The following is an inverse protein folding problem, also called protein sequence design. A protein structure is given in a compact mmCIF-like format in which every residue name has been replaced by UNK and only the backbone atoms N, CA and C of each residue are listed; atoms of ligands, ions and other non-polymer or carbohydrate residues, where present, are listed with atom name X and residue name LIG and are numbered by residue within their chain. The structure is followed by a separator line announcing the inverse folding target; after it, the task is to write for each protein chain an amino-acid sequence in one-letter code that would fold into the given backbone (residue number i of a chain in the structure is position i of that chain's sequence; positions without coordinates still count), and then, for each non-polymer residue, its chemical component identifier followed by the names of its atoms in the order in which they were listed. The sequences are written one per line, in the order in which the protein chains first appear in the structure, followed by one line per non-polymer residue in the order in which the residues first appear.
data_IF_283661087085
#
_entry.id   IF_283661087085
#
_cell.length_a   1.000
_cell.length_b   1.000
_cell.length_c   1.000
_cell.angle_alpha   90.00
_cell.angle_beta   90.00
_cell.angle_gamma   90.00
#
_symmetry.space_group_name_H-M   'P 1'
#
loop_
_entity.id
_entity.type
_entity.pdbx_description
1 polymer ?
#
# COMPACT_ATOMS: atom_id res chain seq x y z
N UNK A 1 6.79 26.63 -15.18
CA UNK A 1 6.98 26.33 -16.61
C UNK A 1 6.37 24.95 -16.37
N UNK A 2 5.01 24.64 -17.32
CA UNK A 2 4.43 23.50 -17.45
C UNK A 2 4.09 22.52 -16.64
N UNK A 3 2.71 22.21 -16.22
CA UNK A 3 2.25 21.22 -16.47
C UNK A 3 2.34 19.90 -15.68
N UNK A 4 1.75 19.47 -15.24
CA UNK A 4 0.31 18.69 -15.19
C UNK A 4 -0.73 18.94 -13.90
N UNK A 5 -1.56 19.38 -14.01
CA UNK A 5 -3.27 19.05 -13.30
C UNK A 5 -3.58 17.54 -13.37
N UNK A 6 -3.06 16.66 -13.37
CA UNK A 6 -3.31 15.12 -13.41
C UNK A 6 -4.99 15.25 -12.92
N UNK A 7 -5.39 14.78 -13.37
CA UNK A 7 -7.51 15.43 -14.10
C UNK A 7 -7.84 14.28 -12.45
N UNK A 8 -8.40 14.92 -11.65
CA UNK A 8 -9.41 14.17 -10.56
C UNK A 8 -10.63 13.44 -11.48
N UNK A 9 -10.26 12.56 -11.84
CA UNK A 9 -10.96 11.10 -12.23
C UNK A 9 -10.59 9.84 -12.01
N UNK A 10 -10.81 9.79 -10.54
CA UNK A 10 -11.16 8.23 -9.97
C UNK A 10 -11.97 8.45 -8.38
N UNK A 11 -13.62 8.60 -8.98
CA UNK A 11 -14.26 9.06 -8.45
C UNK A 11 -14.50 7.27 -7.28
N UNK A 12 -14.08 8.32 -6.10
CA UNK A 12 -14.40 7.01 -5.26
C UNK A 12 -15.35 5.29 -5.67
N UNK A 13 -14.08 4.87 -5.39
CA UNK A 13 -14.20 3.16 -4.88
C UNK A 13 -13.86 3.14 -3.57
N UNK A 14 -13.96 3.28 -2.52
CA UNK A 14 -13.60 3.30 -1.03
C UNK A 14 -14.05 1.56 -0.83
N UNK A 15 -13.20 0.71 -0.98
CA UNK A 15 -13.85 -0.46 -0.75
C UNK A 15 -14.56 -1.17 0.39
N UNK A 16 -15.93 -0.71 0.61
CA UNK A 16 -16.59 -0.86 1.68
C UNK A 16 -18.18 -1.84 1.19
N UNK A 17 -17.63 -2.71 -0.11
CA UNK A 17 -19.07 -3.75 -0.33
C UNK A 17 -18.04 -4.90 -0.68
N UNK A 18 -18.46 -6.18 -0.27
CA UNK A 18 -17.80 -7.42 -0.91
C UNK A 18 -17.54 -7.69 -1.94
N UNK A 19 -16.68 -6.97 -2.65
CA UNK A 19 -16.21 -6.94 -4.08
C UNK A 19 -14.91 -8.02 -4.19
N UNK A 20 -14.88 -9.13 -4.88
CA UNK A 20 -13.12 -9.34 -5.51
C UNK A 20 -12.69 -8.60 -6.27
N UNK A 21 -12.00 -7.79 -6.14
CA UNK A 21 -11.17 -7.40 -7.24
C UNK A 21 -10.14 -8.06 -7.65
N UNK A 22 -10.04 -7.91 -9.53
CA UNK A 22 -9.17 -8.65 -10.38
C UNK A 22 -7.28 -7.92 -9.99
N UNK A 23 -6.95 -9.17 -10.40
CA UNK A 23 -5.40 -8.36 -10.06
C UNK A 23 -5.00 -7.34 -11.21
N UNK A 24 -5.39 -7.22 -12.38
CA UNK A 24 -5.02 -6.33 -12.97
C UNK A 24 -5.80 -4.71 -12.44
N UNK A 25 -6.72 -4.53 -11.80
CA UNK A 25 -7.19 -3.56 -11.05
C UNK A 25 -5.92 -3.50 -9.72
N UNK A 26 -5.50 -4.78 -9.03
CA UNK A 26 -4.18 -4.32 -7.84
C UNK A 26 -3.24 -3.67 -8.71
N UNK A 27 -2.74 -4.32 -9.67
CA UNK A 27 -1.52 -4.09 -10.26
C UNK A 27 -1.71 -1.89 -10.97
N UNK A 28 -2.76 -1.91 -10.93
CA UNK A 28 -3.29 -0.12 -11.21
C UNK A 28 -2.21 0.81 -10.24
N UNK A 29 -2.75 0.42 -8.50
CA UNK A 29 -1.91 0.75 -7.65
C UNK A 29 -0.28 0.85 -7.72
N UNK A 30 0.38 0.10 -8.35
CA UNK A 30 1.51 0.38 -8.58
C UNK A 30 1.90 1.68 -9.24
N UNK A 31 1.23 1.93 -10.37
CA UNK A 31 1.01 2.99 -11.36
C UNK A 31 0.97 4.74 -10.30
N UNK A 32 0.54 4.50 -8.68
CA UNK A 32 0.22 5.93 -8.18
C UNK A 32 1.44 6.35 -8.03
N UNK A 33 1.68 7.70 -8.39
CA UNK A 33 2.57 8.59 -8.24
C UNK A 33 2.74 8.74 -6.58
N UNK A 34 3.83 9.16 -5.77
CA UNK A 34 4.07 9.56 -4.73
C UNK A 34 4.01 11.16 -4.29
N UNK A 35 2.93 11.64 -3.85
CA UNK A 35 3.12 13.15 -2.91
C UNK A 35 4.36 13.43 -3.14
N UNK A 36 5.47 14.87 -3.24
CA UNK A 36 7.10 14.59 -3.15
C UNK A 36 7.04 14.63 -1.65
N UNK A 37 8.36 13.99 -1.53
CA UNK A 37 9.04 13.33 -0.22
C UNK A 37 8.40 12.40 0.62
N UNK A 38 7.42 11.81 -0.30
CA UNK A 38 7.10 10.08 -0.28
C UNK A 38 7.52 8.96 -1.06
N UNK A 39 8.43 7.99 0.02
CA UNK A 39 8.72 6.79 -1.48
C UNK A 39 7.40 6.40 -1.93
N UNK A 40 7.72 6.34 -3.67
CA UNK A 40 6.79 5.45 -3.88
C UNK A 40 6.51 4.13 -3.63
N UNK A 41 6.60 3.13 -3.12
CA UNK A 41 6.47 1.81 -2.40
C UNK A 41 5.68 2.30 -1.30
N UNK A 42 6.56 2.74 -0.12
CA UNK A 42 5.83 3.55 0.95
C UNK A 42 4.21 3.89 0.62
N UNK A 43 4.10 4.56 -0.16
CA UNK A 43 2.74 5.85 -0.89
C UNK A 43 1.70 4.48 -1.61
N UNK A 44 2.03 3.68 -2.58
CA UNK A 44 1.51 2.55 -3.13
C UNK A 44 1.15 1.45 -1.95
N UNK A 45 1.56 0.95 -0.54
CA UNK A 45 1.46 0.59 0.52
C UNK A 45 -0.11 0.99 1.21
N UNK A 46 0.19 2.42 1.44
CA UNK A 46 -0.40 3.35 2.29
C UNK A 46 -1.86 3.64 1.45
N UNK A 47 -1.81 3.49 -0.10
CA UNK A 47 -3.27 3.22 -0.50
C UNK A 47 -3.92 2.17 -0.44
N UNK A 48 -3.28 1.13 -0.64
CA UNK A 48 -3.84 -0.40 -0.19
C UNK A 48 -4.33 -0.47 1.27
N UNK A 49 -3.75 -0.18 1.81
CA UNK A 49 -4.07 -0.77 3.39
C UNK A 49 -5.21 0.06 3.65
N UNK A 50 -5.41 1.22 3.08
CA UNK A 50 -6.96 2.93 3.59
C UNK A 50 -7.97 1.72 2.51
N UNK A 51 -7.66 1.32 1.18
CA UNK A 51 -8.33 1.25 0.51
C UNK A 51 -8.97 -0.12 0.17
N UNK A 52 -8.04 -1.09 0.53
CA UNK A 52 -8.43 -2.49 0.18
C UNK A 52 -8.96 -3.22 1.78
N UNK A 53 -9.62 -4.30 1.75
CA UNK A 53 -9.72 -5.32 2.63
C UNK A 53 -8.78 -6.08 3.23
N UNK A 54 -8.26 -6.89 4.05
CA UNK A 54 -7.19 -7.79 4.50
C UNK A 54 -7.21 -8.59 3.19
N UNK A 55 -8.16 -9.69 2.67
CA UNK A 55 -7.74 -10.12 1.92
C UNK A 55 -7.16 -9.82 0.16
N UNK A 56 -7.89 -8.73 0.23
CA UNK A 56 -7.42 -7.74 -0.95
C UNK A 56 -6.18 -7.75 -0.83
N UNK A 57 -5.72 -7.00 -0.27
CA UNK A 57 -4.38 -6.42 0.98
C UNK A 57 -3.27 -8.06 0.32
N UNK A 58 -3.48 -9.08 1.02
CA UNK A 58 -2.47 -10.15 0.92
C UNK A 58 -2.45 -10.37 -1.23
N UNK A 59 -3.37 -10.57 -1.21
CA UNK A 59 -3.09 -10.45 -3.00
C UNK A 59 -2.34 -9.26 -3.31
N UNK A 60 -2.86 -8.34 -2.76
CA UNK A 60 -1.87 -7.18 -3.49
C UNK A 60 -0.28 -6.75 -3.14
N UNK A 61 -0.03 -7.74 -2.18
CA UNK A 61 1.71 -8.02 -1.50
C UNK A 61 1.82 -8.96 -2.08
N UNK A 62 1.49 -9.34 -2.80
CA UNK A 62 2.07 -10.72 -3.77
C UNK A 62 2.31 -9.76 -4.85
N UNK A 63 1.78 -9.07 -5.65
CA UNK A 63 1.39 -8.67 -6.41
C UNK A 63 2.74 -7.14 -6.80
N UNK A 64 2.89 -7.24 -5.44
CA UNK A 64 3.97 -5.81 -5.33
C UNK A 64 5.05 -6.55 -5.38
N UNK A 65 5.31 -7.47 -4.37
CA UNK A 65 7.08 -7.93 -4.61
C UNK A 65 6.81 -8.90 -5.86
N UNK A 66 6.12 -9.28 -6.38
CA UNK A 66 6.49 -9.99 -8.04
C UNK A 66 6.92 -8.77 -9.23
N UNK A 67 6.13 -7.31 -8.92
CA UNK A 67 6.43 -6.29 -9.58
C UNK A 67 8.19 -5.76 -9.00
N UNK A 68 8.52 -6.64 -8.10
CA UNK A 68 9.96 -5.83 -7.74
C UNK A 68 9.94 -4.74 -6.65
N UNK A 69 8.76 -4.65 -6.15
CA UNK A 69 8.58 -3.18 -4.97
C UNK A 69 9.47 -4.25 -3.51
N UNK A 70 9.58 -2.48 -2.93
CA UNK A 70 10.38 -2.97 -1.65
C UNK A 70 9.06 -3.18 -0.34
N UNK A 71 8.55 -4.11 -0.02
CA UNK A 71 7.75 -4.20 0.77
C UNK A 71 8.56 -3.24 2.63
N UNK A 72 9.89 -3.39 2.71
CA UNK A 72 10.70 -2.78 3.73
C UNK A 72 10.84 -1.27 3.43
N UNK A 73 9.81 -0.54 2.61
CA UNK A 73 10.83 0.12 2.30
C UNK A 73 10.16 1.65 3.23
N UNK A 74 10.92 2.35 3.51
CA UNK A 74 11.10 3.33 5.01
C UNK A 74 10.69 4.85 4.47
N UNK A 75 9.92 5.36 5.39
CA UNK A 75 9.67 6.91 5.07
C UNK A 75 10.68 7.60 5.72
N UNK A 76 10.97 8.48 5.07
CA UNK A 76 11.38 10.03 5.51
C UNK A 76 11.79 10.07 6.82
N UNK A 77 11.06 9.22 7.83
CA UNK A 77 11.10 9.51 9.21
C UNK A 77 12.09 7.88 9.74
N UNK A 78 12.42 7.22 8.90
CA UNK A 78 13.15 5.99 9.04
C UNK A 78 12.24 4.63 9.28
N UNK A 79 11.22 4.79 9.62
CA UNK A 79 10.01 4.09 10.08
C UNK A 79 9.60 3.45 8.47
N UNK A 80 9.50 1.91 9.08
CA UNK A 80 8.76 0.64 7.99
C UNK A 80 7.23 1.12 7.72
N UNK A 81 6.43 0.09 6.70
CA UNK A 81 5.24 0.53 6.42
C UNK A 81 4.52 -0.45 7.60
N UNK A 82 5.42 -1.65 8.38
CA UNK A 82 4.94 -2.12 9.33
C UNK A 82 5.04 -1.71 10.46
N UNK A 83 6.20 -0.82 10.80
CA UNK A 83 5.98 0.21 12.27
C UNK A 83 4.61 0.59 12.07
N UNK A 84 3.87 1.27 10.77
CA UNK A 84 2.89 2.44 11.00
C UNK A 84 1.84 1.72 11.09
N UNK A 85 1.14 0.28 10.88
CA UNK A 85 0.20 -0.51 10.36
C UNK A 85 0.27 -0.66 12.11
N UNK A 86 1.59 -1.58 12.51
CA UNK A 86 1.26 -2.22 13.92
C UNK A 86 1.04 -1.22 15.31
N UNK A 87 0.79 0.10 14.92
CA UNK A 87 0.38 1.15 15.30
C UNK A 87 -1.34 1.64 15.97
N UNK A 88 -1.70 0.83 14.85
CA UNK A 88 -3.15 0.41 14.73
C UNK A 88 -3.67 -0.65 15.37
N UNK A 89 -4.63 -0.88 16.21
CA UNK A 89 -5.29 -2.01 17.12
C UNK A 89 -5.84 -2.94 16.64
N UNK A 90 -6.97 -2.11 15.00
CA UNK A 90 -7.29 -3.03 14.46
C UNK A 90 -6.61 -3.84 13.28
N UNK A 91 -5.52 -3.45 12.91
CA UNK A 91 -4.43 -3.41 12.30
C UNK A 91 -3.34 -5.02 11.80
N UNK A 92 -4.19 -5.93 12.73
CA UNK A 92 -3.11 -7.29 13.27
C UNK A 92 -3.00 -7.85 11.84
N UNK A 93 -4.46 -8.16 10.86
CA UNK A 93 -4.63 -9.14 10.05
C UNK A 93 -3.18 -8.50 8.91
N UNK A 94 -3.59 -7.11 8.63
CA UNK A 94 -2.42 -6.51 7.72
C UNK A 94 -0.66 -6.80 8.00
N UNK A 95 -0.72 -6.29 9.57
CA UNK A 95 0.79 -6.71 10.10
C UNK A 95 1.23 -8.03 9.76
N UNK A 96 0.01 -8.93 10.50
CA UNK A 96 0.98 -10.17 9.66
C UNK A 96 0.96 -10.77 8.22
N UNK A 97 0.21 -10.24 7.55
CA UNK A 97 0.13 -10.29 6.02
C UNK A 97 1.10 -9.79 5.78
N UNK A 98 1.68 -8.21 6.18
CA UNK A 98 3.39 -8.10 5.43
C UNK A 98 4.75 -8.68 6.86
N UNK A 99 4.41 -9.85 7.53
CA UNK A 99 5.02 -10.37 8.15
C UNK A 99 4.92 -11.47 7.58
N UNK A 100 4.14 -12.14 6.69
CA UNK A 100 4.42 -13.26 5.98
C UNK A 100 5.02 -12.84 4.60
N UNK A 101 4.74 -11.95 4.21
CA UNK A 101 5.57 -11.22 2.75
C UNK A 101 6.80 -11.23 3.33
N UNK A 102 7.79 -11.26 4.29
CA UNK A 102 8.69 -10.80 4.72
C UNK A 102 9.09 -9.05 5.23
N UNK A 103 8.10 -8.64 5.63
CA UNK A 103 8.45 -6.93 6.19
C UNK A 103 8.66 -7.65 7.26
N UNK A 104 10.02 -6.31 8.13
CA UNK A 104 10.27 -6.15 9.22
C UNK A 104 10.20 -4.77 9.84
N UNK A 105 10.18 -4.83 11.36
CA UNK A 105 9.73 -4.28 12.37
C UNK A 105 10.91 -3.19 12.15
N UNK A 106 11.13 -2.17 12.20
CA UNK A 106 12.54 -0.97 12.58
C UNK A 106 12.35 -0.97 14.71
N UNK A 107 11.08 -0.82 14.20
CA UNK A 107 11.23 -0.62 16.19
C UNK A 107 11.34 -1.97 16.58
N UNK A 108 11.95 -2.39 17.37
CA UNK A 108 12.43 -3.63 18.11
C UNK A 108 11.96 -3.52 19.60
#
# INVERSE_FOLDING_TARGET
MKEGKKRGVERTQIATRNESWSDDRLKLFLEIEPPSGVPVDYNILLKAYRGMTENLFERFIKIFIEAGKDVNCKQVDGSTFLDLVSKHRKSEAYAKILQTAGASSTKS
#
